data_IF_923198701957
#
_entry.id   IF_923198701957
#
_cell.length_a   1.000
_cell.length_b   1.000
_cell.length_c   1.000
_cell.angle_alpha   90.00
_cell.angle_beta   90.00
_cell.angle_gamma   90.00
#
_symmetry.space_group_name_H-M   'P 1'
#
loop_
_entity.id
_entity.type
_entity.pdbx_description
1 polymer ?
#
# COMPACT_ATOMS: atom_id res chain seq x y z
N UNK A 1 0.94 -13.61 8.45
CA UNK A 1 0.46 -12.25 8.56
C UNK A 1 -1.24 -12.47 8.73
N UNK A 2 -1.78 -12.35 7.59
CA UNK A 2 -3.28 -12.38 7.26
C UNK A 2 -3.76 -13.16 8.44
N UNK A 3 -3.56 -14.85 8.16
CA UNK A 3 -3.76 -16.19 8.60
C UNK A 3 -3.37 -15.82 10.31
N UNK A 4 -2.81 -15.38 10.82
CA UNK A 4 -2.59 -14.62 12.10
C UNK A 4 -3.76 -13.60 12.83
N UNK A 5 -3.67 -12.88 12.04
CA UNK A 5 -4.93 -12.24 11.90
C UNK A 5 -6.17 -12.60 12.26
N UNK A 6 -6.53 -13.47 12.14
CA UNK A 6 -7.82 -14.17 11.92
C UNK A 6 -7.82 -15.13 12.92
N UNK A 7 -6.06 -16.40 13.15
CA UNK A 7 -6.29 -16.85 14.14
C UNK A 7 -6.64 -16.14 15.45
N UNK A 8 -5.73 -14.96 16.06
CA UNK A 8 -6.25 -13.96 16.91
C UNK A 8 -7.42 -13.00 16.77
N UNK A 9 -8.02 -13.16 15.73
CA UNK A 9 -10.04 -12.65 15.86
C UNK A 9 -9.45 -10.89 15.96
N UNK A 10 -8.05 -10.43 15.09
CA UNK A 10 -8.27 -8.99 15.15
C UNK A 10 -9.01 -8.81 13.98
N UNK A 11 -9.79 -7.43 14.49
CA UNK A 11 -10.50 -6.81 13.46
C UNK A 11 -9.76 -5.69 12.41
N UNK A 12 -9.87 -5.89 11.41
CA UNK A 12 -9.26 -5.50 10.55
C UNK A 12 -9.83 -4.66 9.63
N UNK A 13 -9.97 -2.92 8.53
CA UNK A 13 -11.37 -2.56 8.26
C UNK A 13 -11.30 -3.13 6.80
N UNK A 14 -12.02 -3.91 6.83
CA UNK A 14 -12.76 -4.64 5.11
C UNK A 14 -13.18 -3.21 4.32
N UNK A 15 -12.78 -3.57 2.96
CA UNK A 15 -12.97 -2.51 1.86
C UNK A 15 -14.69 -2.83 1.59
N UNK A 16 -16.09 -2.35 1.65
CA UNK A 16 -17.08 -2.20 1.53
C UNK A 16 -17.20 -3.06 0.06
N UNK A 17 -18.79 -4.00 -0.32
CA UNK A 17 -18.67 -4.10 -1.58
C UNK A 17 -19.40 -2.91 -2.24
N UNK A 18 -19.62 -2.56 -3.20
CA UNK A 18 -20.39 -1.79 -3.83
C UNK A 18 -21.03 -2.12 -4.89
N UNK A 19 -22.16 -1.55 -5.45
CA UNK A 19 -23.36 -2.00 -6.60
C UNK A 19 -22.49 -1.54 -7.32
N UNK A 20 -21.44 -0.89 -8.04
CA UNK A 20 -20.93 -0.17 -8.90
C UNK A 20 -19.90 -1.43 -9.13
N UNK A 21 -20.14 -2.19 -10.28
CA UNK A 21 -19.07 -3.28 -10.21
C UNK A 21 -17.94 -2.50 -11.04
N UNK A 22 -17.48 -1.61 -11.65
CA UNK A 22 -16.13 -1.15 -11.70
C UNK A 22 -15.47 -0.74 -10.44
N UNK A 23 -16.13 0.07 -9.59
CA UNK A 23 -15.75 0.47 -8.21
C UNK A 23 -15.60 -1.16 -7.23
N UNK A 24 -16.13 -1.96 -7.71
CA UNK A 24 -16.13 -3.11 -6.66
C UNK A 24 -14.90 -4.17 -7.23
N UNK A 25 -15.03 -4.25 -8.49
CA UNK A 25 -13.49 -4.32 -8.84
C UNK A 25 -12.68 -3.82 -8.84
N UNK A 26 -12.26 -2.74 -8.56
CA UNK A 26 -11.15 -1.84 -7.89
C UNK A 26 -10.89 -2.34 -6.50
N UNK A 27 -12.30 -2.51 -5.16
CA UNK A 27 -11.97 -2.65 -4.21
C UNK A 27 -11.00 -3.96 -3.89
N UNK A 28 -12.07 -5.12 -5.36
CA UNK A 28 -11.51 -6.59 -5.01
C UNK A 28 -9.75 -6.53 -4.99
N UNK A 29 -9.27 -5.78 -5.96
CA UNK A 29 -7.58 -5.95 -6.61
C UNK A 29 -7.51 -5.41 -5.05
N UNK A 30 -7.81 -4.25 -4.11
CA UNK A 30 -7.39 -3.50 -3.10
C UNK A 30 -7.40 -4.38 -1.97
N UNK A 31 -8.22 -5.11 -1.69
CA UNK A 31 -8.79 -6.23 -0.72
C UNK A 31 -7.60 -7.26 -0.84
N UNK A 32 -7.22 -7.94 -1.80
CA UNK A 32 -6.54 -8.89 -2.44
C UNK A 32 -4.56 -8.34 -2.02
N UNK A 33 -4.51 -6.75 -1.38
CA UNK A 33 -3.04 -6.38 -1.59
C UNK A 33 -2.83 -6.60 -0.07
N UNK A 34 -3.81 -6.01 1.20
CA UNK A 34 -3.66 -6.25 2.34
C UNK A 34 -2.99 -7.09 2.97
N UNK A 35 -1.70 -7.44 3.75
CA UNK A 35 -1.48 -6.38 4.17
C UNK A 35 -0.69 -5.22 3.14
N UNK A 36 -1.12 -3.90 2.90
CA UNK A 36 -0.30 -3.07 2.41
C UNK A 36 1.47 -2.58 2.59
N UNK A 37 2.44 -3.18 2.39
CA UNK A 37 4.04 -3.16 2.11
C UNK A 37 3.78 -1.34 1.79
N UNK A 38 3.92 -0.71 2.51
CA UNK A 38 4.56 1.27 2.04
C UNK A 38 5.93 1.69 2.65
N UNK A 39 6.09 2.34 1.84
CA UNK A 39 7.39 3.57 2.42
C UNK A 39 6.99 4.74 2.05
N UNK A 40 7.25 5.14 2.97
CA UNK A 40 6.72 6.38 3.46
C UNK A 40 8.14 7.34 3.29
N UNK A 41 8.23 8.64 2.53
CA UNK A 41 9.29 9.49 2.62
C UNK A 41 8.72 11.04 2.86
N UNK A 42 9.40 11.69 3.84
CA UNK A 42 9.01 13.00 4.10
C UNK A 42 9.86 14.45 3.65
N UNK A 43 10.80 13.53 2.64
CA UNK A 43 11.88 14.09 1.46
C UNK A 43 12.24 14.55 0.11
N UNK A 44 12.37 15.02 -0.73
CA UNK A 44 12.08 15.34 -2.12
C UNK A 44 13.09 14.92 -2.60
N UNK A 45 14.11 14.02 -3.33
CA UNK A 45 14.99 14.15 -4.21
C UNK A 45 15.10 14.53 -5.54
N UNK A 46 15.85 14.83 -6.38
CA UNK A 46 15.60 14.89 -7.91
C UNK A 46 16.58 13.58 -8.17
N UNK A 47 15.74 12.91 -9.09
CA UNK A 47 16.17 11.73 -9.81
C UNK A 47 15.77 11.62 -11.43
N UNK A 48 16.56 11.72 -12.40
CA UNK A 48 16.29 12.15 -14.02
C UNK A 48 15.47 12.87 -14.08
N UNK A 49 15.96 14.12 -13.55
CA UNK A 49 15.25 15.59 -13.49
C UNK A 49 13.72 15.66 -12.95
N UNK A 50 12.92 14.66 -12.59
CA UNK A 50 12.14 14.96 -12.16
C UNK A 50 11.81 14.97 -9.91
N UNK A 51 11.16 15.85 -9.73
CA UNK A 51 11.55 15.71 -7.98
C UNK A 51 10.57 14.79 -7.43
N UNK A 52 11.04 13.27 -6.32
CA UNK A 52 10.17 12.32 -6.24
C UNK A 52 10.73 12.82 -4.90
N UNK A 53 9.23 11.66 -4.11
CA UNK A 53 9.64 11.26 -2.56
C UNK A 53 10.49 10.19 -2.60
N UNK A 54 11.53 9.85 -1.93
CA UNK A 54 12.11 9.25 -1.48
C UNK A 54 13.12 9.31 -0.45
N UNK A 55 13.55 7.97 0.15
CA UNK A 55 15.12 7.63 1.22
C UNK A 55 15.82 7.49 0.45
N UNK A 56 17.26 7.95 0.57
CA UNK A 56 17.95 7.85 0.12
C UNK A 56 18.94 7.44 1.13
N UNK A 57 19.40 6.12 0.67
CA UNK A 57 20.82 5.03 1.30
C UNK A 57 21.91 4.88 0.79
N UNK A 58 22.99 4.26 1.50
CA UNK A 58 24.10 3.99 0.30
C UNK A 58 24.39 3.22 -0.58
N UNK A 59 22.65 1.95 -0.84
CA UNK A 59 22.88 0.87 -1.54
C UNK A 59 22.15 1.72 -2.55
N UNK A 60 21.44 3.04 -2.54
CA UNK A 60 20.14 3.41 -3.45
C UNK A 60 19.18 4.38 -2.92
N UNK A 61 17.94 4.36 -3.91
CA UNK A 61 17.00 5.45 -3.41
C UNK A 61 15.75 4.00 -3.30
N UNK A 62 15.03 4.38 -2.09
CA UNK A 62 13.58 3.58 -1.88
C UNK A 62 12.56 4.70 -2.57
N UNK A 63 11.77 4.60 -3.68
CA UNK A 63 10.71 5.63 -4.09
C UNK A 63 9.44 4.97 -4.03
#
# INVERSE_FOLDING_TARGET
ILNEIAQHKIKIYEFPEVEEEEENKLHKILRDRVPFAVVGANTVIEQDGKKVRGRKYPWGVAE
#
